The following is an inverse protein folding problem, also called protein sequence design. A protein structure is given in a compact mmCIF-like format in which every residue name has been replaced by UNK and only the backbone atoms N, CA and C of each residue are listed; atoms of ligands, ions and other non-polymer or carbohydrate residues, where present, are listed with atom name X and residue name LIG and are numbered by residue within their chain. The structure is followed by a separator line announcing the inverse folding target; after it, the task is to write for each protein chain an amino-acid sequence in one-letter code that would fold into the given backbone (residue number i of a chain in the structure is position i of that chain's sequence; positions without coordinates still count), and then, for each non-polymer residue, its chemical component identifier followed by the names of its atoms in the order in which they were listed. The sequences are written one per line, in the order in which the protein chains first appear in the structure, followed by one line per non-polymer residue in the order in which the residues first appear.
data_IF_122646545060
#
_entry.id   IF_122646545060
#
_cell.length_a   1.000
_cell.length_b   1.000
_cell.length_c   1.000
_cell.angle_alpha   90.00
_cell.angle_beta   90.00
_cell.angle_gamma   90.00
#
_symmetry.space_group_name_H-M   'P 1'
#
loop_
_entity.id
_entity.type
_entity.pdbx_description
1 polymer ?
#
# COMPACT_ATOMS: atom_id res chain seq x y z
N UNK A 1 25.64 0.09 9.83
CA UNK A 1 24.44 0.39 10.40
C UNK A 1 22.86 -0.49 10.43
N UNK A 2 22.94 -0.78 11.49
CA UNK A 2 22.01 -2.21 12.25
C UNK A 2 20.24 -1.00 11.85
N UNK A 3 19.58 -0.93 11.24
CA UNK A 3 18.24 -0.48 11.12
C UNK A 3 17.24 -1.66 12.29
N UNK A 4 17.21 -0.64 13.36
CA UNK A 4 16.34 -1.14 14.56
C UNK A 4 14.88 -0.44 14.92
N UNK A 5 14.00 -1.47 14.99
CA UNK A 5 12.92 -0.56 14.96
C UNK A 5 12.19 -1.26 16.50
N UNK A 6 12.21 -0.28 17.74
CA UNK A 6 11.21 -0.63 18.99
C UNK A 6 12.59 -1.21 19.87
N UNK A 7 14.07 -1.51 19.59
CA UNK A 7 14.87 -1.90 20.13
C UNK A 7 15.46 -3.22 19.15
N UNK A 8 14.25 -3.87 18.27
CA UNK A 8 14.43 -5.03 17.38
C UNK A 8 15.07 -4.73 16.28
N UNK A 9 16.38 -5.54 16.06
CA UNK A 9 17.11 -5.27 14.80
C UNK A 9 15.58 -6.06 13.62
N UNK A 10 15.78 -4.74 12.35
CA UNK A 10 14.80 -5.06 11.08
C UNK A 10 14.89 -6.58 11.12
N UNK A 11 15.86 -7.16 10.53
CA UNK A 11 16.04 -8.49 10.42
C UNK A 11 14.92 -9.69 11.40
N UNK A 12 15.31 -9.04 12.62
CA UNK A 12 14.16 -10.13 13.78
C UNK A 12 13.23 -9.36 13.84
N UNK A 13 12.30 -9.18 12.80
CA UNK A 13 11.10 -8.03 13.05
C UNK A 13 9.96 -8.75 12.03
N UNK A 14 8.86 -9.39 12.61
CA UNK A 14 7.99 -9.96 11.83
C UNK A 14 7.83 -9.54 10.28
N UNK A 15 7.41 -10.18 9.82
CA UNK A 15 7.30 -10.04 8.36
C UNK A 15 6.54 -9.05 7.56
N UNK A 16 5.26 -9.23 8.56
CA UNK A 16 4.11 -7.83 8.49
C UNK A 16 4.92 -6.78 9.11
N UNK A 17 5.95 -6.36 10.13
CA UNK A 17 6.06 -4.94 9.82
C UNK A 17 7.50 -5.01 9.29
N UNK A 18 7.97 -5.30 8.60
CA UNK A 18 9.16 -5.45 7.97
C UNK A 18 8.31 -4.69 6.43
N UNK A 19 7.33 -5.64 5.96
CA UNK A 19 6.28 -4.81 4.93
C UNK A 19 5.96 -3.62 5.07
N UNK A 20 5.46 -3.02 6.55
CA UNK A 20 4.95 -1.58 6.62
C UNK A 20 5.76 -0.74 6.90
N UNK A 21 6.92 -1.09 7.48
CA UNK A 21 8.09 -0.14 7.28
C UNK A 21 8.64 -0.27 6.36
N UNK A 22 8.53 -0.97 5.09
CA UNK A 22 9.41 -0.57 3.80
C UNK A 22 8.66 -0.38 3.26
N UNK A 23 7.33 -0.10 3.17
CA UNK A 23 6.31 0.70 2.18
C UNK A 23 6.58 2.47 3.00
N UNK A 24 5.99 2.62 4.06
CA UNK A 24 6.43 3.69 4.95
C UNK A 24 7.69 4.35 4.37
N UNK A 25 9.11 3.73 4.58
CA UNK A 25 10.36 4.40 3.99
C UNK A 25 10.20 4.65 2.47
N UNK A 26 9.52 3.97 1.52
CA UNK A 26 9.39 4.11 0.48
C UNK A 26 8.48 5.40 0.08
N UNK A 27 7.61 5.44 0.76
CA UNK A 27 6.67 6.57 0.43
C UNK A 27 6.76 7.90 0.90
N UNK A 28 7.80 7.81 2.15
CA UNK A 28 8.41 8.99 2.43
C UNK A 28 9.45 9.31 1.58
N UNK A 29 9.95 8.37 1.51
CA UNK A 29 11.73 8.68 0.60
C UNK A 29 11.39 9.47 -0.77
N UNK A 30 10.37 9.46 -1.48
CA UNK A 30 9.84 10.20 -2.58
C UNK A 30 9.48 11.29 -2.48
N UNK A 31 10.51 12.32 -3.13
CA UNK A 31 10.89 14.00 -3.24
C UNK A 31 9.47 14.73 -4.04
N UNK A 32 9.11 15.16 -3.15
CA UNK A 32 7.68 15.96 -3.39
C UNK A 32 7.56 17.02 -5.36
N UNK A 33 9.03 16.86 -5.75
CA UNK A 33 8.60 17.93 -6.81
C UNK A 33 8.73 17.32 -8.29
N UNK A 34 7.91 15.99 -8.46
CA UNK A 34 7.73 15.69 -9.57
C UNK A 34 6.22 14.72 -9.18
N UNK A 35 5.28 14.79 -10.57
CA UNK A 35 4.29 13.96 -10.46
C UNK A 35 5.06 12.24 -10.69
N UNK A 36 4.26 11.53 -9.54
CA UNK A 36 5.18 10.23 -9.42
C UNK A 36 3.87 9.13 -9.14
N UNK A 37 4.14 8.35 -9.93
CA UNK A 37 3.08 6.76 -10.02
C UNK A 37 3.69 6.02 -9.38
N UNK A 38 3.23 5.53 -7.60
CA UNK A 38 3.36 4.19 -7.55
C UNK A 38 2.78 3.26 -7.28
N UNK A 39 3.54 2.04 -7.48
CA UNK A 39 2.68 0.30 -7.85
C UNK A 39 3.36 -0.05 -6.50
N UNK A 40 1.91 -0.69 -6.04
CA UNK A 40 2.23 -1.45 -4.97
C UNK A 40 1.17 -2.97 -5.10
N UNK A 41 2.04 -3.82 -5.48
CA UNK A 41 1.23 -5.55 -5.36
C UNK A 41 1.04 -6.27 -4.24
N UNK A 42 -0.14 -6.40 -4.51
CA UNK A 42 -0.85 -7.23 -3.23
C UNK A 42 -0.33 -6.84 -1.91
N UNK A 43 -0.74 -5.63 -1.40
CA UNK A 43 -0.22 -5.01 -0.44
C UNK A 43 -0.83 -5.94 0.86
N UNK A 44 -1.74 -7.07 0.58
CA UNK A 44 -2.21 -7.83 1.78
C UNK A 44 -1.15 -8.84 2.18
N UNK A 45 -0.34 -9.29 1.88
CA UNK A 45 0.86 -10.48 2.08
C UNK A 45 1.67 -10.00 3.43
N UNK A 46 1.33 -10.95 3.77
CA UNK A 46 1.88 -11.33 5.13
C UNK A 46 1.39 -10.17 6.49
N UNK A 47 -0.03 -9.66 6.13
CA UNK A 47 -0.63 -8.50 6.88
C UNK A 47 -1.05 -9.38 8.23
N UNK A 48 -1.32 -9.28 9.71
CA UNK A 48 -2.79 -9.19 10.01
C UNK A 48 -3.79 -7.74 9.64
N UNK A 49 -4.91 -8.24 9.87
CA UNK A 49 -5.94 -7.57 9.93
C UNK A 49 -5.73 -5.74 10.52
N UNK A 50 -4.93 -5.73 11.66
CA UNK A 50 -5.01 -4.31 12.59
C UNK A 50 -3.66 -3.34 11.72
N UNK A 51 -2.80 -4.69 11.15
CA UNK A 51 -1.46 -3.92 10.35
C UNK A 51 -1.69 -3.55 8.59
N UNK A 52 -2.80 -4.29 8.44
CA UNK A 52 -3.58 -3.52 6.79
C UNK A 52 -4.14 -2.80 7.21
N UNK A 53 -5.24 -2.45 8.13
CA UNK A 53 -5.63 -1.16 8.07
C UNK A 53 -4.81 -0.09 8.55
N UNK A 54 -4.07 -0.29 8.98
CA UNK A 54 -2.65 0.92 9.36
C UNK A 54 -2.28 1.05 7.91
N UNK A 55 -1.72 0.33 7.00
CA UNK A 55 -1.55 0.22 5.95
C UNK A 55 -2.33 1.04 4.77
N UNK A 56 -3.62 0.83 4.65
CA UNK A 56 -4.64 1.27 3.77
C UNK A 56 -4.64 3.06 4.27
N UNK A 57 -5.02 2.80 5.77
CA UNK A 57 -4.53 4.28 6.26
C UNK A 57 -3.44 5.29 6.01
N UNK A 58 -2.25 5.08 5.65
CA UNK A 58 -1.20 4.85 5.17
C UNK A 58 -0.98 5.58 3.56
N UNK A 59 -1.88 5.17 3.39
CA UNK A 59 -1.87 4.43 1.57
C UNK A 59 -3.20 5.86 1.08
N UNK A 60 -4.41 5.91 1.72
CA UNK A 60 -4.80 6.99 1.72
C UNK A 60 -4.33 8.99 2.01
N UNK A 61 -3.70 8.75 3.30
CA UNK A 61 -3.08 9.68 3.11
C UNK A 61 -2.10 10.03 2.53
N UNK A 62 -1.36 9.56 1.66
CA UNK A 62 -0.11 9.23 0.48
C UNK A 62 -1.27 10.07 -0.89
N UNK A 63 -2.00 9.47 -1.18
CA UNK A 63 -2.87 9.67 -2.24
C UNK A 63 -3.11 10.65 -2.14
N UNK A 64 -3.90 11.62 -1.02
CA UNK A 64 -3.89 12.76 -0.85
C UNK A 64 -2.91 14.22 -1.01
N UNK A 65 -2.14 13.54 -1.09
CA UNK A 65 -0.50 14.32 -1.34
C UNK A 65 -0.75 15.15 -2.88
N UNK A 66 -0.39 16.30 -3.37
CA UNK A 66 -0.38 16.63 -4.69
C UNK A 66 1.08 15.93 -5.61
N UNK A 67 0.26 15.78 -6.53
CA UNK A 67 1.36 14.71 -7.44
C UNK A 67 1.52 13.97 -7.13
N UNK A 68 0.77 13.04 -6.72
CA UNK A 68 1.28 11.60 -6.70
C UNK A 68 -0.02 10.76 -7.04
N UNK A 69 -0.15 9.35 -7.91
CA UNK A 69 -0.83 8.70 -8.30
C UNK A 69 -0.57 7.14 -7.85
N UNK A 70 -1.05 6.47 -6.92
CA UNK A 70 -1.00 5.07 -6.13
C UNK A 70 -2.07 3.85 -6.92
N UNK A 71 -1.38 3.31 -7.40
CA UNK A 71 -1.80 1.73 -8.13
C UNK A 71 -1.68 0.70 -7.70
N UNK A 72 -2.88 -0.06 -6.67
CA UNK A 72 -2.85 -1.18 -6.20
C UNK A 72 -3.14 -1.96 -6.59
N UNK A 73 -2.61 -3.72 -6.41
CA UNK A 73 -3.02 -4.87 -7.04
C UNK A 73 -3.42 -5.85 -6.12
N UNK A 74 -4.65 -6.24 -6.23
CA UNK A 74 -4.92 -6.94 -4.58
C UNK A 74 -5.97 -7.75 -4.89
N UNK A 75 -5.91 -8.82 -4.28
CA UNK A 75 -7.42 -9.90 -4.24
C UNK A 75 -7.96 -10.22 -3.06
N UNK A 76 -7.41 -9.33 -2.54
CA UNK A 76 -8.40 -8.73 -0.90
C UNK A 76 -9.70 -8.30 -1.27
N UNK A 77 -10.63 -8.71 -0.97
CA UNK A 77 -11.81 -7.53 -0.62
C UNK A 77 -12.32 -6.39 0.41
N UNK A 78 -11.47 -7.12 1.40
CA UNK A 78 -10.97 -5.91 2.40
C UNK A 78 -10.17 -4.69 1.93
N UNK A 79 -9.18 -5.13 1.34
CA UNK A 79 -8.37 -3.53 0.85
C UNK A 79 -9.41 -2.90 -0.46
N UNK A 80 -10.19 -3.56 -1.21
CA UNK A 80 -11.18 -2.80 -2.52
C UNK A 80 -11.89 -2.09 -1.17
N UNK A 81 -12.71 -2.65 -0.58
CA UNK A 81 -13.99 -1.80 0.69
C UNK A 81 -13.30 -1.02 1.06
N UNK A 82 -12.41 -0.72 1.63
CA UNK A 82 -11.84 0.39 2.45
C UNK A 82 -11.47 1.42 1.36
N UNK A 83 -10.53 1.54 0.23
CA UNK A 83 -9.77 2.30 -0.77
C UNK A 83 -10.99 2.62 -1.64
N UNK A 84 -11.95 1.94 -1.67
CA UNK A 84 -12.87 3.06 -2.25
C UNK A 84 -13.02 1.95 -3.89
N UNK A 85 -14.82 1.77 -4.45
CA UNK A 85 -14.73 1.18 -5.65
C UNK A 85 -14.72 1.73 -6.94
N UNK A 86 -14.96 2.85 -6.59
CA UNK A 86 -15.23 4.32 -7.67
C UNK A 86 -13.89 3.96 -8.48
N UNK A 87 -12.63 3.58 -8.06
CA UNK A 87 -11.51 3.47 -8.49
C UNK A 87 -11.47 2.21 -9.24
N UNK A 88 -12.25 1.15 -8.65
CA UNK A 88 -11.56 0.11 -9.02
C UNK A 88 -12.07 -0.69 -10.31
N UNK A 89 -10.70 -0.95 -11.09
CA UNK A 89 -10.24 -1.86 -12.19
C UNK A 89 -10.46 -3.30 -11.91
N UNK A 90 -11.31 -4.08 -12.42
CA UNK A 90 -11.44 -5.92 -12.34
C UNK A 90 -10.40 -6.21 -13.58
N UNK A 91 -9.64 -6.68 -13.70
CA UNK A 91 -9.07 -8.10 -14.26
C UNK A 91 -9.59 -9.72 -14.39
N UNK A 92 -10.09 -9.87 -15.43
CA UNK A 92 -10.23 -11.00 -16.14
C UNK A 92 -10.39 -11.87 -17.17
N UNK A 93 -9.57 -13.04 -17.23
CA UNK A 93 -9.63 -13.44 -18.95
C UNK A 93 -9.45 -12.46 -19.93
N UNK A 94 -7.81 -12.08 -19.52
CA UNK A 94 -7.25 -10.54 -20.25
C UNK A 94 -7.97 -9.67 -20.31
N UNK A 95 -9.22 -9.04 -19.78
CA UNK A 95 -9.81 -8.31 -20.31
C UNK A 95 -10.02 -7.33 -18.98
N UNK A 96 -10.55 -5.99 -18.86
CA UNK A 96 -10.29 -5.21 -17.73
C UNK A 96 -12.00 -4.57 -17.64
N UNK A 97 -12.81 -4.43 -17.06
CA UNK A 97 -13.74 -4.00 -16.42
C UNK A 97 -14.06 -2.95 -15.46
N UNK A 98 -14.13 -1.33 -15.78
CA UNK A 98 -14.03 -0.63 -14.32
C UNK A 98 -15.65 -0.37 -13.99
N UNK A 99 -15.85 -0.85 -12.62
CA UNK A 99 -16.79 -0.93 -11.81
C UNK A 99 -17.52 0.76 -12.09
N UNK A 100 -18.76 1.00 -11.67
CA UNK A 100 -19.55 2.67 -12.33
C UNK A 100 -20.44 2.12 -10.90
N UNK A 101 -20.29 2.40 -9.66
CA UNK A 101 -20.99 2.67 -9.12
C UNK A 101 -21.89 4.25 -8.26
#
# INVERSE_FOLDING_TARGET
MITEFDSIPYSNAGRGLQCLLKTELALNNINTNKDKIILIEEPENHLSYSNMNNLIDILQENSNKESRQIIISTHSSFVLNKLGLENLILLSNKKSSKIQI
#
